data_IF_575847119077
#
_entry.id   IF_575847119077
#
_cell.length_a   1.000
_cell.length_b   1.000
_cell.length_c   1.000
_cell.angle_alpha   90.00
_cell.angle_beta   90.00
_cell.angle_gamma   90.00
#
_symmetry.space_group_name_H-M   'P 1'
#
loop_
_entity.id
_entity.type
_entity.pdbx_description
1 polymer ?
#
# COMPACT_ATOMS: atom_id res chain seq x y z
N UNK A 1 -10.03 -31.23 -94.66
CA UNK A 1 -9.14 -32.25 -93.51
C UNK A 1 -8.56 -30.52 -92.91
N UNK A 2 -9.21 -30.89 -91.38
CA UNK A 2 -7.86 -30.30 -90.74
C UNK A 2 -8.77 -30.29 -89.22
N UNK A 3 -7.31 -30.78 -88.69
CA UNK A 3 -7.66 -31.39 -87.00
C UNK A 3 -7.60 -30.27 -85.77
N UNK A 4 -9.36 -30.11 -85.11
CA UNK A 4 -9.21 -29.56 -83.57
C UNK A 4 -7.78 -30.18 -82.95
N UNK A 5 -7.41 -28.93 -82.14
CA UNK A 5 -6.60 -29.02 -81.80
C UNK A 5 -7.02 -28.08 -80.03
N UNK A 6 -7.77 -28.78 -79.23
CA UNK A 6 -8.37 -28.72 -77.58
C UNK A 6 -6.87 -28.41 -76.61
N UNK A 7 -6.58 -26.99 -76.43
CA UNK A 7 -6.11 -26.58 -75.29
C UNK A 7 -6.64 -26.75 -74.43
N UNK A 8 -6.49 -28.07 -72.99
CA UNK A 8 -6.42 -27.46 -71.69
C UNK A 8 -5.77 -26.36 -70.97
N UNK A 9 -6.43 -25.16 -70.28
CA UNK A 9 -5.87 -25.05 -69.35
C UNK A 9 -5.86 -25.54 -68.15
N UNK A 10 -4.62 -25.52 -68.02
CA UNK A 10 -4.75 -26.62 -66.14
C UNK A 10 -5.23 -25.29 -65.08
N UNK A 11 -5.68 -24.87 -64.28
CA UNK A 11 -5.57 -23.85 -63.14
C UNK A 11 -5.28 -24.24 -61.90
N UNK A 12 -4.11 -23.77 -62.03
CA UNK A 12 -3.40 -24.18 -60.69
C UNK A 12 -3.97 -23.45 -59.44
N UNK A 13 -4.64 -24.29 -58.68
CA UNK A 13 -5.47 -23.08 -57.30
C UNK A 13 -4.06 -23.01 -56.32
N UNK A 14 -3.67 -22.31 -56.09
CA UNK A 14 -2.50 -22.36 -55.08
C UNK A 14 -3.09 -21.90 -53.28
N UNK A 15 -3.66 -23.13 -53.02
CA UNK A 15 -3.87 -22.80 -51.41
C UNK A 15 -2.78 -22.46 -50.69
N UNK A 16 -2.80 -21.20 -50.74
CA UNK A 16 -1.94 -20.53 -49.08
C UNK A 16 -2.70 -21.18 -47.87
N UNK A 17 -1.77 -21.33 -46.97
CA UNK A 17 -1.76 -21.93 -45.70
C UNK A 17 -2.27 -20.50 -45.04
N UNK A 18 -3.33 -20.31 -44.73
CA UNK A 18 -3.63 -19.22 -43.60
C UNK A 18 -2.94 -19.56 -42.00
N UNK A 19 -1.79 -19.46 -41.82
CA UNK A 19 -1.23 -19.41 -40.55
C UNK A 19 -1.85 -18.71 -39.74
N UNK A 20 -2.47 -19.21 -38.72
CA UNK A 20 -3.15 -18.73 -37.86
C UNK A 20 -1.86 -18.25 -36.90
N UNK A 21 -1.48 -17.16 -36.49
CA UNK A 21 -0.74 -16.39 -35.67
C UNK A 21 -1.14 -16.30 -34.60
N UNK A 22 -1.08 -17.21 -33.57
CA UNK A 22 -1.41 -17.68 -32.59
C UNK A 22 -0.46 -16.48 -31.35
N UNK A 23 -1.23 -15.46 -31.24
CA UNK A 23 -0.72 -14.30 -30.59
C UNK A 23 -0.43 -14.79 -29.33
N UNK A 24 0.79 -15.31 -28.56
CA UNK A 24 1.38 -15.83 -27.46
C UNK A 24 1.11 -14.43 -26.30
N UNK A 25 -0.41 -14.21 -25.84
CA UNK A 25 -0.63 -13.71 -24.68
C UNK A 25 0.82 -13.96 -23.71
N UNK A 26 1.28 -12.75 -23.58
CA UNK A 26 2.57 -12.96 -22.60
C UNK A 26 2.07 -12.98 -21.42
N UNK A 27 1.62 -13.90 -20.74
CA UNK A 27 0.86 -13.77 -19.06
C UNK A 27 2.53 -13.76 -18.37
N UNK A 28 2.83 -12.18 -18.16
CA UNK A 28 3.65 -11.66 -17.42
C UNK A 28 3.64 -12.43 -16.50
N UNK A 29 4.35 -13.99 -16.05
CA UNK A 29 5.09 -14.48 -15.18
C UNK A 29 5.75 -13.23 -13.57
N UNK A 30 4.71 -12.81 -13.29
CA UNK A 30 4.29 -12.05 -11.68
C UNK A 30 4.95 -13.37 -10.85
N UNK A 31 6.18 -13.20 -10.86
CA UNK A 31 7.18 -14.11 -9.74
C UNK A 31 6.50 -12.65 -8.54
N UNK A 32 5.52 -12.95 -7.28
CA UNK A 32 5.51 -12.30 -6.48
C UNK A 32 6.81 -11.94 -5.95
N UNK A 33 7.17 -10.36 -5.97
CA UNK A 33 7.39 -9.26 -5.55
C UNK A 33 8.10 -9.96 -4.71
N UNK A 34 9.30 -9.05 -3.67
CA UNK A 34 9.82 -9.17 -2.26
C UNK A 34 8.92 -7.86 -1.60
N UNK A 35 8.36 -8.58 -0.28
CA UNK A 35 7.71 -7.25 0.60
C UNK A 35 9.26 -6.24 0.75
N UNK A 36 8.67 -5.03 0.93
CA UNK A 36 9.85 -4.10 0.68
C UNK A 36 9.20 -3.28 1.89
N UNK A 37 9.90 -2.69 3.03
CA UNK A 37 10.25 -1.90 4.16
C UNK A 37 10.21 -0.25 3.45
N UNK A 38 9.35 0.06 3.10
CA UNK A 38 9.98 1.92 2.44
C UNK A 38 10.10 2.77 3.84
N UNK A 39 11.53 3.60 3.74
CA UNK A 39 12.29 4.95 4.58
C UNK A 39 11.27 5.70 4.07
N UNK A 40 11.95 7.05 5.00
CA UNK A 40 10.96 8.28 4.35
C UNK A 40 11.78 8.59 2.89
N UNK A 41 12.96 8.39 2.92
CA UNK A 41 13.34 8.73 1.55
C UNK A 41 12.88 8.00 0.51
N UNK A 42 12.56 6.70 0.49
CA UNK A 42 11.65 5.73 -0.24
C UNK A 42 10.21 6.70 -1.20
N UNK A 43 9.63 7.53 0.14
CA UNK A 43 8.20 7.87 0.07
C UNK A 43 8.47 9.44 -0.76
N UNK A 44 8.26 9.25 -1.84
CA UNK A 44 7.93 10.94 -2.31
C UNK A 44 6.40 11.38 -2.66
N UNK A 45 6.22 12.28 -3.19
CA UNK A 45 4.94 13.22 -3.36
C UNK A 45 3.93 12.46 -4.09
N UNK A 46 4.44 11.47 -5.21
CA UNK A 46 3.77 10.92 -5.81
C UNK A 46 2.90 9.68 -4.90
N UNK A 47 3.63 8.76 -4.04
CA UNK A 47 3.60 7.81 -3.31
C UNK A 47 2.40 8.50 -1.64
N UNK A 48 2.83 9.60 -1.66
CA UNK A 48 1.90 10.01 -0.28
C UNK A 48 1.95 11.74 -0.54
N UNK A 49 0.75 12.02 -0.49
CA UNK A 49 0.71 13.51 -0.27
C UNK A 49 0.99 14.25 0.29
N UNK A 50 1.23 15.40 -0.06
CA UNK A 50 1.78 16.53 1.02
C UNK A 50 0.66 17.22 1.91
N UNK A 51 -0.27 17.11 1.80
CA UNK A 51 -1.13 17.06 2.46
C UNK A 51 -2.24 16.14 2.51
N UNK A 52 -3.15 16.14 3.49
CA UNK A 52 -4.14 15.30 3.87
C UNK A 52 -5.36 15.97 4.55
N UNK A 53 -6.56 15.24 3.68
CA UNK A 53 -7.91 15.85 4.59
C UNK A 53 -8.34 15.05 5.78
N UNK A 54 -8.37 15.97 6.79
CA UNK A 54 -9.22 14.97 7.85
C UNK A 54 -10.19 15.87 8.95
N UNK A 55 -11.49 15.50 9.26
CA UNK A 55 -11.88 16.15 9.83
C UNK A 55 -12.62 17.77 8.81
N UNK A 56 -13.00 17.76 8.44
CA UNK A 56 -13.21 18.92 7.67
C UNK A 56 -12.19 19.50 7.09
N UNK A 57 -10.65 19.70 7.17
CA UNK A 57 -9.74 20.79 7.15
C UNK A 57 -8.42 19.68 6.46
N UNK A 58 -7.60 20.51 5.71
CA UNK A 58 -6.10 19.83 5.83
C UNK A 58 -5.24 19.68 6.37
N UNK A 59 -4.29 18.96 6.75
CA UNK A 59 -3.05 18.85 7.42
C UNK A 59 -1.86 18.81 6.61
N UNK A 60 -1.00 19.65 6.93
CA UNK A 60 0.68 18.75 6.26
C UNK A 60 1.25 17.85 6.67
N UNK A 61 1.41 16.98 5.61
CA UNK A 61 2.44 15.97 5.53
C UNK A 61 3.89 15.43 5.79
N UNK A 62 4.43 15.40 7.19
CA UNK A 62 5.91 15.48 7.51
C UNK A 62 6.40 14.13 6.68
N UNK A 63 6.73 14.43 5.52
CA UNK A 63 7.36 13.54 4.47
C UNK A 63 8.68 12.63 5.17
N UNK A 64 9.41 13.30 5.92
CA UNK A 64 11.14 13.21 6.44
C UNK A 64 10.48 12.08 7.56
N UNK A 65 9.11 12.11 8.24
CA UNK A 65 8.42 11.75 9.16
C UNK A 65 7.57 10.43 8.67
N UNK A 66 7.80 9.83 7.46
CA UNK A 66 6.84 8.87 6.75
C UNK A 66 7.54 7.08 6.69
N UNK A 67 7.30 6.42 6.44
CA UNK A 67 7.30 5.11 6.49
C UNK A 67 6.59 4.37 6.16
N UNK A 68 6.51 3.27 5.12
CA UNK A 68 5.52 2.15 4.68
C UNK A 68 6.16 0.82 4.33
N UNK A 69 5.22 0.13 3.12
CA UNK A 69 5.30 -1.43 3.34
C UNK A 69 4.91 -1.41 2.03
N UNK A 70 5.44 -2.11 0.93
CA UNK A 70 4.84 -2.36 -0.45
C UNK A 70 4.98 -4.14 -0.46
N UNK A 71 3.79 -4.41 -0.69
CA UNK A 71 4.02 -5.91 -0.40
C UNK A 71 4.51 -6.55 -1.52
N UNK A 72 4.27 -8.05 -1.97
CA UNK A 72 4.54 -8.77 -2.94
C UNK A 72 3.94 -8.72 -4.18
N UNK A 73 2.48 -7.84 -4.11
CA UNK A 73 1.72 -7.75 -5.44
C UNK A 73 1.39 -5.81 -5.33
N UNK A 74 3.10 -5.67 -4.90
CA UNK A 74 2.98 -4.19 -5.63
C UNK A 74 2.18 -3.04 -4.92
N UNK A 75 1.24 -3.68 -3.80
CA UNK A 75 0.14 -3.02 -3.34
C UNK A 75 1.09 -2.07 -1.87
N UNK A 76 0.36 -1.10 -1.42
CA UNK A 76 1.00 -0.20 -0.54
C UNK A 76 0.04 0.05 0.66
N UNK A 77 1.15 0.06 1.88
CA UNK A 77 0.78 0.94 3.03
C UNK A 77 1.82 1.64 3.74
N UNK A 78 1.00 3.16 3.34
CA UNK A 78 1.76 4.46 4.08
C UNK A 78 1.51 5.22 5.19
N UNK A 79 2.42 5.38 6.13
CA UNK A 79 1.99 6.24 6.94
C UNK A 79 2.96 7.20 7.23
N UNK A 80 2.46 8.78 7.69
CA UNK A 80 3.05 9.76 7.98
C UNK A 80 3.10 10.41 9.22
N UNK A 81 3.63 11.39 9.56
CA UNK A 81 3.47 12.38 11.06
C UNK A 81 2.77 13.37 10.07
N UNK A 82 1.48 13.67 10.71
CA UNK A 82 1.01 15.09 10.50
C UNK A 82 1.23 16.81 11.48
N UNK A 83 1.08 17.60 10.38
CA UNK A 83 0.95 18.86 11.42
C UNK A 83 -0.68 18.88 11.99
N UNK A 84 -1.18 18.76 13.23
CA UNK A 84 -2.57 18.72 13.73
C UNK A 84 -2.41 19.90 14.43
N UNK A 85 -1.76 20.90 14.35
CA UNK A 85 -1.74 22.39 15.02
C UNK A 85 -2.85 23.19 14.97
N UNK A 86 -3.55 23.07 13.57
CA UNK A 86 -4.64 23.75 13.28
C UNK A 86 -5.97 23.01 13.83
N UNK A 87 -6.01 22.08 14.56
CA UNK A 87 -7.33 21.39 15.27
C UNK A 87 -7.15 21.66 16.59
N UNK A 88 -8.44 21.25 17.17
CA UNK A 88 -8.29 21.54 18.62
C UNK A 88 -8.12 20.57 19.53
N UNK A 89 -7.58 21.20 20.54
CA UNK A 89 -6.44 19.57 21.85
C UNK A 89 -7.29 18.69 21.75
N UNK A 90 -8.03 17.95 21.69
CA UNK A 90 -8.36 16.58 21.92
C UNK A 90 -8.96 16.18 20.83
N UNK A 91 -8.48 17.03 19.39
CA UNK A 91 -8.71 15.71 18.37
C UNK A 91 -6.92 15.95 18.41
N UNK A 92 -5.63 16.88 18.77
CA UNK A 92 -4.63 16.62 18.27
C UNK A 92 -3.49 15.36 19.11
N UNK A 93 -5.04 15.28 20.31
CA UNK A 93 -4.23 14.19 21.27
C UNK A 93 -4.02 12.64 20.61
N UNK A 94 -5.31 12.45 19.38
CA UNK A 94 -5.64 11.05 18.90
C UNK A 94 -4.79 11.58 17.41
N UNK A 95 -4.98 12.61 16.93
CA UNK A 95 -4.47 12.67 15.43
C UNK A 95 -3.57 13.03 15.31
N UNK A 96 -2.29 12.07 15.32
CA UNK A 96 -0.80 12.40 15.50
C UNK A 96 -0.08 11.89 14.09
N UNK A 97 -0.89 11.15 13.17
CA UNK A 97 -0.20 10.64 12.14
C UNK A 97 -1.82 10.21 10.96
N UNK A 98 -0.97 10.20 9.92
CA UNK A 98 -2.24 9.36 8.60
C UNK A 98 -1.48 8.32 8.24
N UNK A 99 -2.38 7.17 7.90
CA UNK A 99 -2.41 5.62 7.38
C UNK A 99 -3.00 5.95 6.37
N UNK A 100 -2.51 5.82 5.18
CA UNK A 100 -2.95 5.06 3.84
C UNK A 100 -2.53 3.16 3.63
N UNK A 101 -3.66 3.05 3.10
CA UNK A 101 -3.35 1.76 3.01
C UNK A 101 -4.40 0.96 1.61
N UNK A 102 -3.61 0.20 0.72
CA UNK A 102 -4.38 -0.20 -0.72
C UNK A 102 -5.02 -1.86 -0.37
N UNK A 103 -4.47 -2.40 1.05
CA UNK A 103 -4.73 -3.52 1.26
C UNK A 103 -5.58 -3.71 2.65
N UNK A 104 -6.40 -4.72 3.04
CA UNK A 104 -7.16 -5.05 4.22
C UNK A 104 -5.77 -5.64 5.26
N UNK A 105 -5.40 -4.34 6.71
CA UNK A 105 -4.85 -4.82 7.50
C UNK A 105 -5.33 -5.64 8.87
N UNK A 106 -4.41 -5.98 9.51
CA UNK A 106 -5.27 -6.61 10.71
C UNK A 106 -3.90 -5.94 12.41
N UNK A 107 -4.49 -5.27 13.02
CA UNK A 107 -3.79 -4.72 14.27
C UNK A 107 -4.47 -5.37 15.56
N UNK A 108 -3.92 -7.04 15.49
CA UNK A 108 -3.98 -7.68 16.77
C UNK A 108 -5.71 -7.90 16.75
N UNK A 109 -6.49 -8.36 15.79
CA UNK A 109 -7.62 -8.79 15.68
C UNK A 109 -8.84 -7.28 15.34
N UNK A 110 -7.95 -6.25 15.17
CA UNK A 110 -9.18 -5.34 14.86
C UNK A 110 -8.47 -5.05 13.49
N UNK A 111 -9.40 -5.40 12.38
CA UNK A 111 -9.23 -4.86 10.72
C UNK A 111 -9.52 -3.30 10.51
N UNK A 112 -9.00 -2.95 9.37
CA UNK A 112 -9.21 -1.63 8.66
C UNK A 112 -8.94 -2.16 7.82
N UNK A 113 -10.51 -1.74 6.44
CA UNK A 113 -10.36 -2.17 5.05
C UNK A 113 -9.09 -1.17 4.34
N UNK A 114 -8.63 -1.08 3.02
CA UNK A 114 -8.61 -0.35 2.37
C UNK A 114 -8.98 0.92 2.63
N UNK A 115 -8.16 2.14 2.28
CA UNK A 115 -8.27 3.59 2.65
C UNK A 115 -7.48 4.51 3.61
N UNK A 116 -7.90 5.41 3.92
CA UNK A 116 -7.16 6.83 4.22
C UNK A 116 -7.98 6.82 5.69
N UNK A 117 -6.83 6.76 7.34
CA UNK A 117 -7.33 7.10 8.36
C UNK A 117 -6.07 7.66 9.29
N UNK A 118 -6.94 8.49 9.96
CA UNK A 118 -6.47 8.51 11.39
C UNK A 118 -5.63 8.28 12.53
N UNK A 119 -4.75 8.48 12.93
CA UNK A 119 -4.47 7.12 13.91
C UNK A 119 -3.10 7.50 14.69
N UNK A 120 -3.30 7.71 15.80
CA UNK A 120 -2.48 8.33 17.31
C UNK A 120 -2.25 7.20 18.36
N UNK A 121 -0.65 7.41 19.09
CA UNK A 121 -0.35 6.27 20.26
C UNK A 121 -1.13 6.95 21.74
N UNK A 122 -1.73 6.58 22.18
CA UNK A 122 -2.46 7.40 23.74
C UNK A 122 -1.68 7.31 25.02
N UNK A 123 -1.40 7.83 25.53
CA UNK A 123 -1.13 7.43 26.88
C UNK A 123 -2.05 5.99 27.82
N UNK A 124 -0.91 5.09 28.75
CA UNK A 124 -1.81 3.91 28.93
C UNK A 124 -1.58 2.81 27.87
N UNK A 125 -0.50 2.88 26.59
CA UNK A 125 -0.61 1.84 25.93
C UNK A 125 -1.63 1.75 24.72
N UNK A 126 -1.86 2.68 24.33
CA UNK A 126 -3.00 2.23 23.16
C UNK A 126 -2.60 3.13 22.63
N UNK A 127 -3.54 2.41 21.06
CA UNK A 127 -3.24 3.28 19.62
C UNK A 127 -4.98 3.39 18.83
N UNK A 128 -4.84 4.07 18.51
CA UNK A 128 -6.37 4.70 17.68
C UNK A 128 -5.94 4.79 16.49
N UNK A 129 -7.00 4.12 15.62
CA UNK A 129 -7.51 4.36 14.59
C UNK A 129 -8.87 5.50 14.03
N UNK A 130 -9.19 6.09 13.83
CA UNK A 130 -9.83 7.33 12.71
C UNK A 130 -10.00 7.39 11.69
N UNK A 131 -11.44 7.42 11.64
CA UNK A 131 -12.03 7.68 9.77
C UNK A 131 -11.64 9.28 9.80
N UNK A 132 -12.08 9.46 8.54
CA UNK A 132 -11.88 10.97 7.84
C UNK A 132 -12.85 11.72 8.84
N UNK A 133 -13.62 11.58 9.67
CA UNK A 133 -15.05 12.47 10.33
C UNK A 133 -14.26 12.23 11.79
N UNK A 134 -12.70 11.79 12.18
CA UNK A 134 -12.59 11.66 13.43
C UNK A 134 -13.21 10.72 14.22
N UNK A 135 -14.12 9.78 13.60
CA UNK A 135 -14.95 8.65 14.88
C UNK A 135 -13.73 7.84 14.72
N UNK A 136 -13.57 7.24 16.44
CA UNK A 136 -12.74 6.12 16.63
C UNK A 136 -13.36 5.17 15.75
N UNK A 137 -12.00 4.03 15.23
CA UNK A 137 -12.60 3.32 14.63
C UNK A 137 -12.22 2.19 15.08
N UNK A 138 -11.46 1.66 16.04
CA UNK A 138 -11.42 1.18 16.92
C UNK A 138 -9.64 1.19 17.50
N UNK A 139 -9.98 0.98 19.07
CA UNK A 139 -8.43 1.00 19.50
C UNK A 139 -7.75 -0.57 19.42
N UNK A 140 -6.34 -0.63 19.59
CA UNK A 140 -5.65 -1.62 20.04
C UNK A 140 -4.87 -1.31 20.79
N UNK A 141 -3.93 -2.40 21.74
CA UNK A 141 -2.54 -2.45 22.34
C UNK A 141 -1.67 -1.63 21.91
N UNK A 142 -1.10 -0.85 22.40
CA UNK A 142 0.15 -0.78 22.17
C UNK A 142 1.52 -0.99 22.86
N UNK A 143 2.88 -1.27 22.66
CA UNK A 143 3.87 -1.39 23.35
C UNK A 143 4.81 -0.97 23.22
N UNK A 144 5.96 -0.80 24.29
CA UNK A 144 7.07 0.27 24.46
C UNK A 144 7.91 -0.85 24.22
N UNK A 145 9.10 -0.40 23.52
CA UNK A 145 10.16 -0.77 22.68
C UNK A 145 11.33 -0.77 23.55
N UNK A 146 11.57 -0.96 25.26
CA UNK A 146 12.84 0.09 25.68
C UNK A 146 14.02 -0.59 24.98
N UNK A 147 14.22 -1.58 24.37
CA UNK A 147 15.80 -2.15 23.66
C UNK A 147 16.05 -1.26 22.10
N UNK A 148 14.56 -0.16 21.84
CA UNK A 148 15.35 0.59 20.54
C UNK A 148 15.83 1.76 20.87
N UNK A 149 17.57 1.48 20.33
CA UNK A 149 18.86 2.32 20.16
C UNK A 149 18.33 4.40 19.59
N UNK A 150 17.69 3.83 18.42
CA UNK A 150 18.06 5.22 18.02
C UNK A 150 16.29 5.29 17.50
N UNK A 151 15.13 5.33 18.70
CA UNK A 151 13.99 6.16 17.84
C UNK A 151 14.05 7.35 17.09
N UNK A 152 13.03 7.47 16.44
CA UNK A 152 12.48 8.26 15.48
C UNK A 152 10.87 8.62 15.54
N UNK A 153 10.84 10.11 15.09
CA UNK A 153 9.54 10.05 15.35
C UNK A 153 8.30 8.99 14.79
N UNK A 154 8.48 8.55 13.28
CA UNK A 154 7.40 7.32 12.65
C UNK A 154 8.76 6.47 12.04
N UNK A 155 8.59 5.27 12.06
CA UNK A 155 9.45 4.52 11.55
C UNK A 155 8.29 2.88 11.25
N UNK A 156 8.82 2.04 10.20
CA UNK A 156 7.87 0.67 10.27
C UNK A 156 9.39 -0.67 10.88
N UNK A 157 9.21 -1.48 11.16
CA UNK A 157 9.94 -2.54 11.03
C UNK A 157 9.39 -3.50 10.77
N UNK A 158 10.17 -4.56 10.59
CA UNK A 158 9.92 -6.11 10.28
C UNK A 158 9.76 -6.60 12.13
N UNK A 159 8.55 -7.55 12.03
CA UNK A 159 8.35 -7.80 13.49
C UNK A 159 9.12 -9.56 13.15
N UNK A 160 9.45 -10.41 14.66
CA UNK A 160 10.47 -11.86 14.38
C UNK A 160 8.96 -12.67 13.30
N UNK A 161 7.66 -12.41 13.50
CA UNK A 161 6.83 -13.23 12.62
C UNK A 161 7.08 -12.62 11.03
N UNK A 162 7.18 -13.78 10.36
CA UNK A 162 6.95 -12.96 8.65
C UNK A 162 5.63 -12.88 8.39
N UNK A 163 5.98 -11.80 7.55
CA UNK A 163 4.64 -10.92 6.99
C UNK A 163 3.85 -9.90 8.34
N UNK A 164 4.54 -9.84 9.34
CA UNK A 164 4.37 -8.95 10.71
C UNK A 164 5.00 -7.58 10.66
N UNK A 165 4.53 -6.37 10.79
CA UNK A 165 5.33 -5.16 11.09
C UNK A 165 5.15 -4.70 12.25
N UNK A 166 5.81 -3.63 12.92
CA UNK A 166 5.59 -2.78 13.92
C UNK A 166 5.43 -1.23 12.97
N UNK A 167 4.85 -0.53 13.64
CA UNK A 167 4.59 0.99 13.12
C UNK A 167 4.85 1.59 14.82
N UNK A 168 5.89 2.09 14.70
CA UNK A 168 6.43 3.11 16.02
C UNK A 168 6.15 4.34 15.69
N UNK A 169 5.71 5.05 16.84
CA UNK A 169 5.62 6.61 17.09
C UNK A 169 7.10 6.95 18.24
N UNK A 170 8.02 6.81 18.03
CA UNK A 170 9.35 7.21 19.16
C UNK A 170 9.59 5.63 19.57
N UNK A 171 9.07 5.29 20.47
CA UNK A 171 9.41 4.08 21.18
C UNK A 171 8.16 3.12 21.08
N UNK A 172 6.89 4.30 20.92
CA UNK A 172 5.73 2.89 21.38
C UNK A 172 5.47 2.65 20.35
N UNK A 173 4.83 1.23 19.82
CA UNK A 173 4.92 -0.04 18.80
C UNK A 173 3.02 -0.44 19.07
N UNK A 174 2.99 -0.68 17.83
CA UNK A 174 1.75 -1.44 17.08
C UNK A 174 1.97 -2.47 16.24
N UNK A 175 1.61 -3.44 16.21
CA UNK A 175 1.91 -4.57 15.65
C UNK A 175 1.13 -4.84 14.39
N UNK A 176 1.15 -4.95 12.94
CA UNK A 176 0.23 -5.67 12.02
C UNK A 176 0.91 -6.46 11.16
N UNK A 177 -0.33 -6.18 10.52
CA UNK A 177 0.14 -7.65 9.42
C UNK A 177 -1.18 -7.21 8.12
N UNK A 178 -0.74 -8.02 7.01
CA UNK A 178 -2.00 -7.82 6.17
C UNK A 178 -3.02 -8.43 6.47
N UNK A 179 -4.10 -8.34 6.65
CA UNK A 179 -5.26 -9.04 6.68
C UNK A 179 -5.66 -10.12 5.63
N UNK A 180 -6.08 -11.47 5.70
CA UNK A 180 -5.88 -12.56 4.44
C UNK A 180 -8.01 -12.62 4.15
#
# INVERSE_FOLDING_TARGET
MTRMGSSLAAILVVLLPLTLSEALSGRADGSPGKEVILKAADITPKLMPETVFFRGQTAPVQLRNSAGVRFSDEMYTLAAIVDSSGYSSGIREKYQGYLITEVALDFGGQTVQPGAYGFGFLNGGKFVVMDLGAHDVFHAASQRDGDLKRPVPLQIAAASAGGTYRLYAGRDFVEFHRAR
#
